data_IF_071285249810
#
_entry.id   IF_071285249810
#
_cell.length_a   1.000
_cell.length_b   1.000
_cell.length_c   1.000
_cell.angle_alpha   90.00
_cell.angle_beta   90.00
_cell.angle_gamma   90.00
#
_symmetry.space_group_name_H-M   'P 1'
#
loop_
_entity.id
_entity.type
_entity.pdbx_description
1 polymer ?
#
# COMPACT_ATOMS: atom_id res chain seq x y z
N UNK A 1 -15.65 -9.04 27.55
CA UNK A 1 -16.49 -8.25 26.73
C UNK A 1 -15.78 -6.63 27.12
N UNK A 2 -15.04 -5.92 25.64
CA UNK A 2 -14.73 -5.02 25.70
C UNK A 2 -15.61 -3.50 26.11
N UNK A 3 -14.83 -2.88 27.24
CA UNK A 3 -15.27 -1.85 27.50
C UNK A 3 -15.76 -0.94 26.69
N UNK A 4 -17.10 -0.90 26.72
CA UNK A 4 -18.04 0.41 25.55
C UNK A 4 -18.01 1.56 26.09
N UNK A 5 -17.26 2.23 26.89
CA UNK A 5 -16.23 3.29 27.38
C UNK A 5 -15.28 3.83 26.59
N UNK A 6 -14.00 2.87 26.31
CA UNK A 6 -12.81 3.21 25.78
C UNK A 6 -13.08 3.00 23.98
N UNK A 7 -14.07 2.31 23.87
CA UNK A 7 -14.61 2.31 21.92
C UNK A 7 -15.21 3.95 21.93
N UNK A 8 -16.38 4.13 22.46
CA UNK A 8 -16.41 5.94 22.07
C UNK A 8 -15.80 6.78 22.23
N UNK A 9 -14.21 7.28 22.84
CA UNK A 9 -13.49 7.72 22.67
C UNK A 9 -12.63 7.69 21.42
N UNK A 10 -12.50 6.42 20.78
CA UNK A 10 -12.03 5.69 20.14
C UNK A 10 -13.02 6.14 18.28
N UNK A 11 -13.96 6.20 18.66
CA UNK A 11 -15.02 6.65 17.97
C UNK A 11 -15.20 8.19 17.17
N UNK A 12 -14.83 8.85 18.58
CA UNK A 12 -14.28 10.61 18.56
C UNK A 12 -13.21 10.86 17.64
N UNK A 13 -11.97 10.21 17.70
CA UNK A 13 -10.72 10.16 16.78
C UNK A 13 -10.93 9.72 15.61
N UNK A 14 -11.73 8.40 14.98
CA UNK A 14 -11.42 8.10 14.11
C UNK A 14 -12.94 8.93 12.85
N UNK A 15 -14.00 9.44 13.73
CA UNK A 15 -15.30 10.26 13.04
C UNK A 15 -14.52 11.61 13.05
N UNK A 16 -13.31 12.15 13.18
CA UNK A 16 -12.90 12.93 13.03
C UNK A 16 -11.62 13.10 12.26
N UNK A 17 -10.97 12.23 12.09
CA UNK A 17 -10.27 11.91 10.75
C UNK A 17 -10.45 11.42 9.24
N UNK A 18 -12.07 10.52 9.58
CA UNK A 18 -12.96 10.29 8.54
C UNK A 18 -13.32 11.47 7.86
N UNK A 19 -13.79 12.25 8.97
CA UNK A 19 -14.55 13.80 8.43
C UNK A 19 -13.31 14.34 7.10
N UNK A 20 -12.30 14.74 7.91
CA UNK A 20 -10.89 15.23 6.90
C UNK A 20 -10.26 14.25 6.26
N UNK A 21 -10.34 13.19 6.28
CA UNK A 21 -10.49 12.39 4.89
C UNK A 21 -11.04 12.32 3.91
N UNK A 22 -12.73 12.75 3.91
CA UNK A 22 -14.00 13.08 3.16
C UNK A 22 -13.73 14.30 2.88
N UNK A 23 -13.63 15.40 3.34
CA UNK A 23 -13.12 16.48 3.00
C UNK A 23 -12.01 16.70 1.92
N UNK A 24 -10.95 15.84 2.08
CA UNK A 24 -9.87 15.75 1.66
C UNK A 24 -9.77 15.25 0.11
N UNK A 25 -10.89 14.09 -0.39
CA UNK A 25 -11.12 13.13 -1.31
C UNK A 25 -12.23 14.60 -1.82
N UNK A 26 -13.28 15.55 -1.11
CA UNK A 26 -14.11 15.85 -1.76
C UNK A 26 -13.05 17.25 -2.45
N UNK A 27 -12.05 17.81 -1.98
CA UNK A 27 -11.39 18.27 -2.45
C UNK A 27 -10.22 18.28 -3.74
N UNK A 28 -9.64 17.07 -3.73
CA UNK A 28 -8.76 16.52 -4.66
C UNK A 28 -9.95 16.09 -5.87
N UNK A 29 -11.21 15.79 -5.40
CA UNK A 29 -12.26 15.40 -6.64
C UNK A 29 -12.94 16.83 -7.39
N UNK A 30 -12.84 17.90 -6.76
CA UNK A 30 -13.04 18.87 -7.69
C UNK A 30 -11.87 19.70 -8.31
N UNK A 31 -11.15 18.85 -8.03
CA UNK A 31 -9.89 19.20 -9.52
C UNK A 31 -10.02 18.30 -10.74
N UNK A 32 -10.86 17.48 -10.84
CA UNK A 32 -10.77 16.34 -11.75
C UNK A 32 -12.10 16.74 -12.68
N UNK A 33 -11.48 17.03 -14.13
CA UNK A 33 -12.82 17.49 -15.17
C UNK A 33 -14.60 16.88 -14.70
N UNK A 34 -15.69 17.42 -14.34
CA UNK A 34 -16.99 17.13 -14.73
C UNK A 34 -17.52 16.59 -15.85
N UNK A 35 -17.00 17.48 -16.83
CA UNK A 35 -17.48 17.18 -18.27
C UNK A 35 -16.11 16.85 -19.03
N UNK A 36 -15.95 16.00 -19.69
CA UNK A 36 -14.79 16.12 -21.31
C UNK A 36 -15.59 15.47 -22.31
N UNK A 37 -14.57 16.43 -23.30
CA UNK A 37 -15.16 15.80 -24.94
C UNK A 37 -14.01 14.53 -25.22
N UNK A 38 -14.74 13.48 -25.23
CA UNK A 38 -13.49 12.25 -25.47
C UNK A 38 -14.52 12.51 -27.18
N UNK A 39 -13.21 11.78 -28.01
CA UNK A 39 -13.82 11.99 -29.78
C UNK A 39 -14.89 12.75 -30.26
N UNK A 40 -14.86 13.85 -29.73
CA UNK A 40 -15.73 14.45 -30.21
C UNK A 40 -17.49 14.84 -30.12
N UNK A 41 -17.71 13.76 -28.81
CA UNK A 41 -19.12 13.30 -28.37
C UNK A 41 -18.86 14.28 -27.09
N UNK A 42 -19.67 15.09 -26.18
CA UNK A 42 -19.71 15.44 -24.86
C UNK A 42 -19.75 14.01 -24.39
N UNK A 43 -19.14 14.27 -23.28
CA UNK A 43 -19.16 12.89 -22.13
C UNK A 43 -20.00 13.60 -21.21
N UNK A 44 -20.71 13.07 -20.78
CA UNK A 44 -22.05 12.94 -19.74
C UNK A 44 -21.39 12.92 -18.51
N UNK A 45 -22.35 13.78 -17.69
CA UNK A 45 -21.91 13.69 -16.18
C UNK A 45 -21.51 12.61 -15.16
N UNK A 46 -22.35 11.49 -15.98
CA UNK A 46 -22.04 9.83 -15.07
C UNK A 46 -20.87 9.13 -15.47
N UNK A 47 -19.99 9.64 -16.64
CA UNK A 47 -18.83 9.34 -17.12
C UNK A 47 -17.83 10.06 -16.26
N UNK A 48 -17.99 11.04 -15.40
CA UNK A 48 -17.15 11.68 -14.49
C UNK A 48 -16.22 10.89 -14.25
N UNK A 49 -14.81 10.57 -14.11
CA UNK A 49 -13.82 10.70 -13.18
C UNK A 49 -14.06 11.01 -11.68
N UNK A 50 -14.88 12.27 -11.45
CA UNK A 50 -14.94 12.82 -10.13
C UNK A 50 -16.18 12.38 -9.69
N UNK A 51 -17.00 11.57 -9.99
CA UNK A 51 -18.19 11.48 -9.38
C UNK A 51 -18.28 10.55 -8.77
N UNK A 52 -17.71 8.93 -8.94
CA UNK A 52 -17.25 8.07 -7.61
C UNK A 52 -16.87 8.55 -6.26
N UNK A 53 -15.30 9.97 -6.36
CA UNK A 53 -15.08 10.42 -5.25
C UNK A 53 -15.77 10.91 -4.80
N UNK A 54 -16.68 11.85 -5.12
CA UNK A 54 -17.53 12.74 -4.97
C UNK A 54 -18.79 11.68 -3.99
N UNK A 55 -19.19 11.01 -4.36
CA UNK A 55 -20.64 10.00 -3.80
C UNK A 55 -19.26 9.89 -2.58
N UNK A 56 -18.36 8.78 -2.52
CA UNK A 56 -17.61 8.42 -1.78
C UNK A 56 -17.11 9.29 -0.06
N UNK A 57 -16.76 10.52 -1.07
CA UNK A 57 -16.45 11.75 0.22
C UNK A 57 -17.35 12.08 0.73
N UNK A 58 -18.53 12.23 0.29
CA UNK A 58 -20.61 12.70 0.80
C UNK A 58 -20.50 11.64 1.58
N UNK A 59 -20.47 10.39 1.16
CA UNK A 59 -20.87 9.19 2.42
C UNK A 59 -19.86 9.27 3.53
N UNK A 60 -18.58 9.45 3.09
CA UNK A 60 -17.83 9.34 4.51
C UNK A 60 -18.24 10.46 5.30
N UNK A 61 -18.05 11.76 4.93
CA UNK A 61 -18.58 12.87 5.75
C UNK A 61 -19.68 12.82 6.43
N UNK A 62 -20.46 12.31 6.05
CA UNK A 62 -22.05 11.72 6.66
C UNK A 62 -22.03 10.69 7.92
N UNK A 63 -21.54 9.99 7.80
CA UNK A 63 -20.94 8.52 8.35
C UNK A 63 -20.26 9.35 9.33
N UNK A 64 -19.27 9.76 9.46
CA UNK A 64 -18.28 10.70 10.05
C UNK A 64 -19.09 11.42 11.13
N UNK A 65 -19.84 12.09 10.70
CA UNK A 65 -20.50 13.48 11.28
C UNK A 65 -21.75 12.26 12.14
N UNK A 66 -22.50 11.65 11.64
CA UNK A 66 -22.94 11.01 12.51
C UNK A 66 -22.65 9.70 13.54
N UNK A 67 -20.99 8.94 13.66
CA UNK A 67 -20.63 8.68 14.46
C UNK A 67 -20.09 9.66 15.58
N UNK A 68 -19.51 10.96 14.90
CA UNK A 68 -18.88 11.69 16.35
C UNK A 68 -20.46 12.31 16.77
N UNK A 69 -21.44 13.15 16.80
CA UNK A 69 -22.48 13.06 17.04
C UNK A 69 -22.86 11.85 18.73
N UNK A 70 -23.21 10.73 17.81
CA UNK A 70 -23.16 9.50 19.05
C UNK A 70 -22.47 9.14 19.62
N UNK A 71 -20.87 9.11 19.11
CA UNK A 71 -19.59 9.71 20.60
C UNK A 71 -20.00 10.21 21.23
N UNK A 72 -20.25 11.86 20.80
CA UNK A 72 -20.73 12.67 21.78
C UNK A 72 -21.85 12.55 22.41
N UNK A 73 -22.90 12.46 22.25
CA UNK A 73 -23.83 11.85 23.33
C UNK A 73 -23.81 11.13 24.46
N UNK A 74 -22.94 10.06 23.98
CA UNK A 74 -22.48 8.81 24.80
C UNK A 74 -21.12 9.42 25.81
N UNK A 75 -20.79 10.07 25.95
CA UNK A 75 -19.42 10.04 27.15
C UNK A 75 -18.23 10.18 26.29
N UNK A 76 -18.23 10.34 25.16
CA UNK A 76 -16.72 10.35 24.25
C UNK A 76 -15.81 11.00 24.98
N UNK A 77 -15.88 12.31 25.39
CA UNK A 77 -15.43 13.18 26.12
C UNK A 77 -14.26 12.68 27.16
N UNK A 78 -15.56 12.28 28.27
CA UNK A 78 -14.41 11.36 29.17
C UNK A 78 -13.99 10.33 28.99
N UNK A 79 -13.90 9.62 27.54
CA UNK A 79 -13.55 8.05 27.42
C UNK A 79 -12.23 8.55 26.82
N UNK A 80 -13.07 10.04 26.01
CA UNK A 80 -11.24 10.92 25.63
C UNK A 80 -10.09 10.63 25.85
N UNK A 81 -10.45 11.68 27.27
CA UNK A 81 -9.85 11.98 28.42
C UNK A 81 -8.75 10.69 28.86
N UNK A 82 -9.66 9.56 29.00
CA UNK A 82 -9.06 8.20 29.87
C UNK A 82 -8.09 7.51 28.63
N UNK A 83 -8.37 7.90 27.52
CA UNK A 83 -8.05 7.21 26.37
C UNK A 83 -6.12 7.61 26.37
N UNK A 84 -6.19 9.18 26.25
CA UNK A 84 -5.00 10.06 25.99
C UNK A 84 -4.01 9.51 27.24
N UNK A 85 -4.41 9.74 28.71
CA UNK A 85 -3.89 9.41 29.83
C UNK A 85 -3.44 8.17 29.93
N UNK A 86 -3.79 7.35 29.29
CA UNK A 86 -3.14 5.23 29.23
C UNK A 86 -2.84 4.88 27.97
N UNK A 87 -2.45 6.14 26.94
CA UNK A 87 -1.59 6.14 26.01
C UNK A 87 -0.21 6.95 26.08
N UNK A 88 -0.18 7.59 27.09
CA UNK A 88 1.61 8.56 27.75
C UNK A 88 2.35 7.23 28.34
N UNK A 89 3.46 6.75 27.40
CA UNK A 89 4.60 5.76 28.25
C UNK A 89 4.25 4.38 27.19
N UNK A 90 2.98 4.03 26.50
CA UNK A 90 3.09 3.03 25.63
C UNK A 90 3.85 2.92 24.97
N UNK A 91 4.98 1.97 24.50
CA UNK A 91 5.95 1.66 22.77
C UNK A 91 4.92 1.47 21.97
N UNK A 92 4.75 2.40 21.03
CA UNK A 92 4.23 2.81 19.84
C UNK A 92 4.14 0.94 18.97
N UNK A 93 5.15 0.11 19.06
CA UNK A 93 5.35 -1.00 18.69
C UNK A 93 5.08 -2.34 19.57
N UNK A 94 3.91 -2.52 20.26
CA UNK A 94 3.37 -3.67 20.58
C UNK A 94 3.65 -4.59 19.64
N UNK A 95 3.47 -5.91 19.87
CA UNK A 95 3.15 -7.01 19.16
C UNK A 95 2.11 -6.75 18.15
N UNK A 96 0.91 -6.28 18.90
CA UNK A 96 -0.03 -6.24 17.45
C UNK A 96 -0.24 -4.92 16.75
N UNK A 97 0.44 -3.64 17.11
CA UNK A 97 0.62 -2.42 16.65
C UNK A 97 1.64 -2.85 15.09
N UNK A 98 2.53 -3.79 15.22
CA UNK A 98 3.46 -4.46 14.26
C UNK A 98 2.79 -4.92 13.25
N UNK A 99 2.20 -5.76 13.46
CA UNK A 99 0.76 -6.97 12.50
C UNK A 99 0.31 -5.97 11.29
N UNK A 100 -0.31 -4.96 12.71
CA UNK A 100 -0.86 -3.45 11.57
C UNK A 100 -0.42 -2.97 11.02
N UNK A 101 0.97 -2.41 11.39
CA UNK A 101 2.18 -1.68 10.75
C UNK A 101 2.38 -2.20 9.30
N UNK A 102 2.73 -3.40 9.07
CA UNK A 102 3.00 -4.46 8.54
C UNK A 102 2.25 -5.06 7.05
N UNK A 103 0.77 -4.18 7.54
CA UNK A 103 -0.45 -3.95 6.56
C UNK A 103 0.30 -2.36 5.91
N UNK A 104 0.03 -1.84 6.74
CA UNK A 104 -0.20 -0.16 6.00
C UNK A 104 1.09 0.08 5.18
N UNK A 105 2.12 -0.03 5.80
CA UNK A 105 3.09 0.45 5.52
C UNK A 105 3.54 -0.20 3.85
N UNK A 106 4.01 -1.31 3.59
CA UNK A 106 3.87 -2.10 2.90
C UNK A 106 2.76 -1.41 1.23
N UNK A 107 1.50 -1.04 1.81
CA UNK A 107 0.38 -0.84 1.23
C UNK A 107 0.86 0.57 0.41
N UNK A 108 0.93 1.71 1.55
CA UNK A 108 1.21 3.04 1.60
C UNK A 108 2.38 3.13 0.36
N UNK A 109 3.65 2.60 1.01
CA UNK A 109 4.68 2.47 -0.33
C UNK A 109 4.33 2.12 -1.47
N UNK A 110 3.41 0.93 -1.75
CA UNK A 110 3.29 0.71 -2.68
C UNK A 110 2.64 1.52 -4.04
N UNK A 111 1.91 2.15 -3.23
CA UNK A 111 0.35 2.81 -3.61
C UNK A 111 0.97 4.12 -4.38
N UNK A 112 1.70 4.75 -3.03
CA UNK A 112 1.95 6.06 -3.63
C UNK A 112 3.59 6.59 -4.04
N UNK A 113 4.43 5.35 -4.53
CA UNK A 113 5.81 5.88 -3.83
C UNK A 113 6.39 4.84 -5.20
N UNK A 114 6.05 3.70 -4.69
CA UNK A 114 6.82 2.72 -5.78
C UNK A 114 6.30 2.13 -7.36
N UNK A 115 4.55 2.92 -7.28
CA UNK A 115 3.87 2.49 -8.19
C UNK A 115 4.47 3.42 -9.37
N UNK A 116 4.79 4.97 -8.70
CA UNK A 116 5.11 6.03 -10.38
C UNK A 116 6.45 5.97 -10.15
N UNK A 117 7.24 5.38 -9.67
CA UNK A 117 8.86 5.43 -10.04
C UNK A 117 9.29 4.34 -10.47
N UNK A 118 9.22 2.66 -10.50
CA UNK A 118 9.60 1.69 -10.35
C UNK A 118 8.59 0.62 -11.58
N UNK A 119 9.29 -0.05 -12.17
CA UNK A 119 8.53 -1.22 -13.15
C UNK A 119 7.37 -1.91 -12.49
N UNK A 120 5.82 -1.92 -12.97
CA UNK A 120 5.28 -2.45 -12.08
C UNK A 120 4.98 -3.97 -11.82
N UNK A 121 5.88 -4.73 -12.73
CA UNK A 121 5.80 -5.81 -12.42
C UNK A 121 6.41 -6.26 -10.89
N UNK A 122 7.56 -5.52 -10.92
CA UNK A 122 9.04 -5.61 -9.75
C UNK A 122 7.89 -5.06 -8.50
N UNK A 123 7.15 -3.98 -8.67
CA UNK A 123 7.05 -2.79 -7.60
C UNK A 123 5.45 -3.85 -7.19
N UNK A 124 4.79 -4.95 -7.67
CA UNK A 124 4.50 -6.12 -7.19
C UNK A 124 4.78 -7.24 -6.68
N UNK A 125 5.96 -7.68 -7.01
CA UNK A 125 6.74 -8.72 -6.53
C UNK A 125 7.51 -8.23 -5.54
N UNK A 126 8.15 -7.15 -4.87
CA UNK A 126 8.59 -6.29 -3.91
C UNK A 126 7.58 -6.22 -2.61
N UNK A 127 6.43 -5.96 -2.71
CA UNK A 127 4.92 -5.88 -2.16
C UNK A 127 4.67 -7.26 -1.90
N UNK A 128 4.35 -7.98 -2.39
CA UNK A 128 3.85 -9.32 -2.50
C UNK A 128 5.33 -10.67 -1.60
N UNK A 129 6.01 -10.11 -1.74
CA UNK A 129 7.61 -10.74 -1.34
C UNK A 129 7.67 -10.73 0.59
N UNK A 130 7.32 -9.37 0.43
CA UNK A 130 7.02 -9.36 2.10
C UNK A 130 5.44 -9.19 2.59
N UNK A 131 4.57 -9.27 2.23
CA UNK A 131 3.31 -10.01 2.62
C UNK A 131 2.79 -10.68 2.69
N UNK A 132 2.79 -11.34 1.35
CA UNK A 132 2.56 -12.98 1.68
C UNK A 132 4.11 -13.96 2.70
N UNK A 133 4.91 -13.84 2.64
CA UNK A 133 6.13 -14.33 3.41
C UNK A 133 5.69 -13.98 5.11
N UNK A 134 5.39 -12.50 5.66
CA UNK A 134 5.20 -12.21 6.58
C UNK A 134 3.83 -12.87 7.57
N UNK A 135 2.78 -12.66 6.34
CA UNK A 135 1.61 -13.37 7.10
C UNK A 135 1.63 -14.61 7.24
N UNK A 136 2.00 -15.46 5.70
CA UNK A 136 1.80 -16.92 5.55
C UNK A 136 2.73 -17.39 6.44
N UNK A 137 3.57 -17.21 6.71
CA UNK A 137 4.66 -17.72 8.03
C UNK A 137 4.07 -17.47 9.01
N UNK A 138 3.17 -16.53 9.96
CA UNK A 138 3.10 -15.90 10.98
C UNK A 138 3.93 -15.75 12.39
N UNK A 139 5.12 -15.87 12.51
CA UNK A 139 6.22 -15.59 13.85
C UNK A 139 6.52 -14.34 13.97
N UNK A 140 6.43 -13.68 15.01
CA UNK A 140 6.46 -12.55 15.13
C UNK A 140 7.51 -11.70 15.29
N UNK A 141 8.74 -12.86 15.44
CA UNK A 141 9.85 -12.48 15.41
C UNK A 141 10.22 -12.48 14.00
N UNK A 142 9.99 -13.51 13.18
CA UNK A 142 10.69 -13.01 11.79
C UNK A 142 9.77 -11.47 11.22
N UNK A 143 8.23 -11.35 11.81
CA UNK A 143 7.00 -10.17 10.94
C UNK A 143 8.52 -8.91 11.42
N UNK A 144 8.33 -8.96 12.93
CA UNK A 144 9.23 -7.94 13.26
C UNK A 144 10.96 -7.53 12.35
N UNK A 145 11.63 -8.50 11.91
CA UNK A 145 12.80 -8.23 11.70
C UNK A 145 12.87 -8.02 10.03
N UNK A 146 11.58 -8.55 9.72
CA UNK A 146 11.61 -8.48 8.15
C UNK A 146 10.56 -7.09 8.07
N UNK A 147 10.04 -6.45 8.83
CA UNK A 147 9.34 -5.34 8.86
C UNK A 147 10.42 -4.11 9.03
N UNK A 148 11.11 -4.20 9.70
CA UNK A 148 12.06 -3.25 9.98
C UNK A 148 12.93 -3.08 8.73
N UNK A 149 13.37 -4.46 7.89
CA UNK A 149 14.47 -4.16 6.99
C UNK A 149 13.47 -3.45 5.22
N UNK A 150 12.25 -4.54 5.64
CA UNK A 150 11.58 -3.70 4.62
C UNK A 150 11.65 -2.23 4.31
N UNK A 151 11.41 -1.41 6.09
CA UNK A 151 11.28 -0.38 6.18
C UNK A 151 12.36 0.84 6.01
N UNK A 152 13.30 0.04 6.27
CA UNK A 152 14.65 0.40 5.41
C UNK A 152 14.82 0.62 3.96
N UNK A 153 14.47 -0.51 3.18
CA UNK A 153 14.10 -0.49 1.88
C UNK A 153 13.06 0.80 1.57
N UNK A 154 12.37 0.92 2.07
CA UNK A 154 11.35 1.96 1.66
C UNK A 154 11.88 3.28 1.67
N UNK A 155 12.53 3.75 2.97
CA UNK A 155 13.32 4.79 3.34
C UNK A 155 14.23 5.28 2.15
N UNK A 156 15.14 4.42 1.95
CA UNK A 156 16.01 4.33 0.95
C UNK A 156 14.93 4.68 -0.29
N UNK A 157 13.74 4.52 -1.00
CA UNK A 157 13.08 4.98 -2.22
C UNK A 157 12.68 5.99 -1.68
N UNK A 158 12.06 6.83 -0.46
CA UNK A 158 11.73 7.81 -0.54
C UNK A 158 12.55 8.61 -0.12
N UNK A 159 13.85 8.44 -0.14
CA UNK A 159 14.80 9.51 -0.14
C UNK A 159 15.55 9.55 -1.47
N UNK A 160 15.24 8.35 -2.42
CA UNK A 160 15.27 8.94 -4.11
C UNK A 160 14.39 9.88 -4.56
N UNK A 161 13.08 9.72 -4.38
CA UNK A 161 12.04 10.17 -4.72
C UNK A 161 11.84 11.44 -4.22
N UNK A 162 12.05 11.98 -3.07
CA UNK A 162 12.18 13.12 -1.76
C UNK A 162 13.15 14.16 -2.76
N UNK A 163 14.15 13.64 -3.22
CA UNK A 163 15.36 14.57 -3.89
C UNK A 163 15.16 14.09 -4.99
N UNK A 164 14.45 14.07 -6.04
CA UNK A 164 14.19 13.56 -7.39
C UNK A 164 15.31 12.95 -7.90
N UNK A 165 16.02 12.33 -7.54
CA UNK A 165 17.02 11.58 -7.64
C UNK A 165 16.64 10.20 -9.08
N UNK A 166 15.42 10.35 -8.89
CA UNK A 166 14.01 9.58 -10.33
C UNK A 166 14.84 10.08 -11.32
N UNK A 167 14.66 10.89 -11.80
CA UNK A 167 14.96 11.76 -13.03
C UNK A 167 16.14 11.85 -13.01
N UNK A 168 16.93 11.86 -12.48
CA UNK A 168 18.94 11.98 -12.88
C UNK A 168 19.21 10.46 -13.06
N UNK A 169 18.57 9.38 -12.29
CA UNK A 169 18.62 7.99 -12.67
C UNK A 169 18.35 7.44 -14.06
N UNK A 170 17.36 8.35 -13.98
CA UNK A 170 17.09 7.57 -15.65
C UNK A 170 17.53 8.36 -16.80
N UNK A 171 18.08 9.89 -16.11
CA UNK A 171 19.21 10.17 -17.56
C UNK A 171 20.31 9.33 -17.71
N UNK A 172 20.93 8.54 -16.52
CA UNK A 172 22.23 8.09 -16.04
C UNK A 172 22.01 6.79 -16.96
N UNK A 173 20.65 5.86 -17.06
CA UNK A 173 20.34 4.84 -17.57
C UNK A 173 18.87 4.43 -17.24
N UNK A 174 17.77 4.17 -18.05
CA UNK A 174 16.00 4.06 -18.31
C UNK A 174 15.96 3.41 -17.05
N UNK A 175 16.38 2.26 -16.97
CA UNK A 175 16.16 0.84 -15.91
C UNK A 175 16.92 1.11 -14.42
N UNK A 176 17.45 2.01 -14.36
CA UNK A 176 18.43 2.18 -12.84
C UNK A 176 17.48 1.95 -11.88
N UNK A 177 16.27 2.51 -11.79
CA UNK A 177 15.67 2.36 -10.57
C UNK A 177 14.94 1.14 -10.56
N UNK A 178 14.73 0.33 -11.62
CA UNK A 178 14.29 -1.24 -11.72
C UNK A 178 15.54 -2.12 -11.19
N UNK A 179 16.44 -1.95 -11.74
CA UNK A 179 17.78 -2.65 -10.93
C UNK A 179 17.90 -1.81 -9.40
N UNK A 180 17.94 -1.32 -9.07
CA UNK A 180 17.48 -0.89 -7.58
C UNK A 180 16.53 -2.00 -6.90
N UNK A 181 15.44 -1.40 -7.58
CA UNK A 181 14.60 -2.77 -6.72
C UNK A 181 14.80 -3.66 -6.92
N UNK A 182 14.86 -4.33 -7.93
CA UNK A 182 15.52 -5.92 -8.36
C UNK A 182 16.61 -6.11 -7.06
N UNK A 183 17.52 -5.66 -6.68
CA UNK A 183 18.69 -5.58 -5.70
C UNK A 183 17.94 -5.73 -4.31
N UNK A 184 16.77 -5.02 -4.03
CA UNK A 184 16.21 -4.98 -2.88
C UNK A 184 14.94 -5.72 -3.04
N UNK A 185 14.56 -6.53 -3.61
CA UNK A 185 13.65 -7.82 -3.63
C UNK A 185 14.69 -9.02 -3.52
N UNK A 186 15.77 -9.18 -4.04
CA UNK A 186 16.80 -9.93 -3.84
C UNK A 186 17.46 -10.10 -2.30
N UNK A 187 17.72 -8.44 -1.84
CA UNK A 187 18.35 -7.78 -0.61
C UNK A 187 17.31 -8.81 0.24
N UNK A 188 16.08 -8.32 0.45
CA UNK A 188 14.82 -8.69 1.30
C UNK A 188 14.85 -10.28 1.18
N UNK A 189 14.54 -10.67 0.01
CA UNK A 189 14.60 -12.47 -0.05
C UNK A 189 16.09 -13.34 0.32
N UNK A 190 16.94 -12.64 0.39
CA UNK A 190 18.08 -12.86 1.50
C UNK A 190 18.16 -12.86 2.87
N UNK A 191 17.85 -12.35 3.38
CA UNK A 191 17.33 -11.22 4.34
C UNK A 191 16.11 -12.09 5.40
N UNK A 192 15.12 -12.61 4.89
CA UNK A 192 14.11 -13.30 5.07
C UNK A 192 14.73 -14.69 5.43
N UNK A 193 15.55 -14.96 4.15
CA UNK A 193 15.59 -16.57 4.38
C UNK A 193 17.17 -16.82 5.91
N UNK A 194 17.53 -15.81 5.51
CA UNK A 194 18.64 -15.68 6.95
C UNK A 194 18.22 -15.50 8.44
N UNK A 195 16.65 -14.76 8.20
CA UNK A 195 15.63 -14.82 9.68
C UNK A 195 15.32 -16.31 9.92
N UNK A 196 14.67 -17.04 8.62
CA UNK A 196 14.28 -17.93 8.86
C UNK A 196 14.72 -18.97 9.54
N UNK A 197 16.11 -19.12 9.26
CA UNK A 197 16.66 -20.15 10.27
C UNK A 197 16.64 -19.94 11.65
N UNK A 198 16.32 -19.16 12.61
CA UNK A 198 16.06 -18.90 13.91
C UNK A 198 14.48 -19.59 14.21
N UNK A 199 13.50 -19.64 13.45
CA UNK A 199 12.34 -19.78 13.68
C UNK A 199 11.90 -21.58 14.01
N UNK A 200 11.65 -21.56 15.02
CA UNK A 200 11.63 -23.31 14.78
C UNK A 200 10.43 -23.55 14.43
N UNK A 201 10.85 -24.85 13.32
CA UNK A 201 9.63 -25.10 12.59
C UNK A 201 9.89 -26.29 11.44
N UNK A 202 9.98 -27.42 11.41
CA UNK A 202 10.39 -28.45 10.38
C UNK A 202 9.67 -28.15 8.83
N UNK A 203 8.70 -27.85 8.86
CA UNK A 203 7.85 -27.08 7.85
C UNK A 203 7.98 -25.72 7.50
N UNK A 204 8.52 -24.69 8.00
CA UNK A 204 8.60 -23.22 7.66
C UNK A 204 9.97 -23.33 6.51
N UNK A 205 10.72 -23.72 5.54
CA UNK A 205 11.05 -23.52 4.28
C UNK A 205 10.37 -23.96 3.14
N UNK A 206 9.50 -25.02 3.70
CA UNK A 206 8.21 -25.17 2.33
C UNK A 206 7.49 -24.05 1.97
N UNK A 207 7.10 -23.42 3.69
CA UNK A 207 6.08 -22.53 3.87
C UNK A 207 6.63 -21.37 2.98
N UNK A 208 7.95 -20.70 3.08
CA UNK A 208 8.67 -20.26 2.33
C UNK A 208 8.96 -19.84 0.91
N UNK A 209 9.02 -20.77 0.24
CA UNK A 209 9.07 -21.65 -1.18
C UNK A 209 7.72 -21.53 -1.46
N UNK A 210 6.41 -21.68 -1.06
CA UNK A 210 5.39 -21.48 -1.05
C UNK A 210 5.08 -19.81 -1.60
N UNK A 211 5.08 -19.49 -0.11
CA UNK A 211 5.15 -17.83 -0.65
C UNK A 211 5.93 -16.78 -1.54
N UNK A 212 7.34 -17.64 -1.95
CA UNK A 212 8.02 -16.83 -2.76
C UNK A 212 7.41 -16.77 -4.43
N UNK A 213 7.28 -18.47 -4.29
CA UNK A 213 6.65 -18.78 -5.55
C UNK A 213 5.33 -18.10 -6.01
N UNK A 214 4.20 -18.14 -5.08
CA UNK A 214 2.89 -17.06 -5.55
C UNK A 214 3.86 -15.61 -5.43
N UNK A 215 4.48 -15.03 -5.07
CA UNK A 215 4.98 -14.02 -5.22
C UNK A 215 5.28 -13.23 -6.62
N UNK A 216 5.79 -14.27 -7.68
CA UNK A 216 6.38 -14.25 -8.55
C UNK A 216 5.13 -14.58 -9.79
N UNK A 217 4.67 -15.93 -9.08
CA UNK A 217 3.61 -16.25 -10.32
C UNK A 217 2.55 -15.29 -10.46
N UNK A 218 1.86 -14.88 -9.09
CA UNK A 218 0.93 -13.69 -9.61
C UNK A 218 1.08 -12.29 -10.05
N UNK A 219 2.36 -11.78 -10.41
CA UNK A 219 2.56 -11.07 -10.93
C UNK A 219 2.27 -11.25 -12.33
N UNK A 220 2.98 -12.36 -12.75
CA UNK A 220 3.20 -13.08 -13.75
C UNK A 220 1.92 -12.85 -15.15
N UNK A 221 1.03 -13.67 -14.23
CA UNK A 221 -0.51 -13.45 -14.70
C UNK A 221 -0.97 -12.17 -15.44
N UNK A 222 -0.81 -11.48 -13.94
CA UNK A 222 -1.52 -10.65 -13.77
C UNK A 222 -1.24 -9.36 -14.96
N UNK A 223 0.09 -9.44 -14.95
CA UNK A 223 0.45 -8.43 -15.55
C UNK A 223 0.26 -8.24 -16.99
N UNK A 224 0.29 -9.77 -17.75
CA UNK A 224 0.34 -9.95 -18.92
C UNK A 224 -1.34 -9.62 -19.21
N UNK A 225 -2.21 -10.61 -18.59
CA UNK A 225 -3.63 -10.39 -18.36
C UNK A 225 -4.14 -8.70 -18.46
N UNK A 226 -3.62 -7.78 -17.40
CA UNK A 226 -4.07 -6.26 -17.52
C UNK A 226 -3.75 -5.46 -19.10
N UNK A 227 -2.26 -6.10 -19.39
CA UNK A 227 -1.46 -5.37 -20.29
C UNK A 227 -1.75 -5.65 -21.81
N UNK A 228 -1.76 -6.85 -22.41
CA UNK A 228 -2.12 -7.29 -23.41
C UNK A 228 -3.61 -7.96 -23.85
N UNK A 229 -4.44 -8.31 -22.34
CA UNK A 229 -5.77 -8.94 -23.18
C UNK A 229 -6.99 -8.05 -22.85
N UNK A 230 -6.34 -7.31 -21.55
CA UNK A 230 -7.48 -6.18 -21.09
C UNK A 230 -6.98 -4.24 -21.82
N UNK A 231 -5.52 -4.87 -22.27
CA UNK A 231 -5.03 -3.15 -23.03
C UNK A 231 -4.89 -2.14 -21.73
N UNK A 232 -5.30 -2.32 -20.76
CA UNK A 232 -4.76 -1.22 -19.73
C UNK A 232 -3.58 -0.52 -19.31
N UNK A 233 -3.48 0.72 -19.62
CA UNK A 233 -1.84 0.74 -19.35
C UNK A 233 -1.91 0.70 -18.27
N UNK A 234 -0.21 0.33 -18.25
CA UNK A 234 0.07 0.17 -16.19
C UNK A 234 0.88 1.53 -15.95
N UNK A 235 1.00 1.76 -14.45
CA UNK A 235 1.78 3.57 -14.30
C UNK A 235 3.17 3.50 -14.63
N UNK A 236 3.83 2.38 -14.34
CA UNK A 236 5.58 2.46 -15.18
C UNK A 236 5.50 1.27 -15.62
N UNK A 237 5.96 1.26 -17.29
CA UNK A 237 6.79 0.18 -17.71
C UNK A 237 8.01 0.41 -17.94
N UNK A 238 8.70 -0.33 -17.47
CA UNK A 238 10.37 -0.17 -17.13
C UNK A 238 10.60 -1.70 -18.00
N UNK A 239 11.87 -2.07 -17.29
CA UNK A 239 12.90 -3.25 -17.81
C UNK A 239 12.15 -4.40 -17.69
N UNK A 240 10.95 -4.82 -16.86
CA UNK A 240 10.49 -6.26 -17.43
C UNK A 240 9.34 -6.08 -18.38
N UNK A 241 7.96 -4.88 -17.69
CA UNK A 241 7.69 -5.07 -18.39
C UNK A 241 7.89 -4.52 -19.97
N UNK A 242 8.57 -3.72 -20.46
CA UNK A 242 9.31 -3.81 -22.03
C UNK A 242 9.80 -5.14 -22.47
N UNK A 243 10.04 -5.75 -21.35
CA UNK A 243 10.75 -6.93 -22.56
C UNK A 243 10.16 -7.94 -22.43
N UNK A 244 8.55 -8.11 -21.64
CA UNK A 244 7.81 -8.66 -21.88
C UNK A 244 6.69 -8.36 -22.93
N UNK A 245 7.07 -7.54 -23.48
CA UNK A 245 6.40 -6.91 -24.59
C UNK A 245 7.19 -7.04 -25.91
N UNK A 246 8.59 -7.27 -25.84
CA UNK A 246 9.56 -7.56 -26.87
C UNK A 246 9.10 -9.00 -27.40
N UNK A 247 8.79 -10.16 -25.91
CA UNK A 247 8.56 -11.43 -26.47
C UNK A 247 7.08 -11.38 -26.60
N UNK A 248 5.94 -10.88 -26.37
CA UNK A 248 4.89 -11.00 -27.25
C UNK A 248 4.70 -10.26 -28.71
N UNK A 249 5.62 -9.06 -29.04
CA UNK A 249 5.44 -8.79 -30.25
C UNK A 249 6.05 -9.65 -31.08
N UNK A 250 7.32 -10.62 -30.79
CA UNK A 250 7.87 -10.98 -31.43
C UNK A 250 7.27 -12.91 -32.06
N UNK A 251 6.58 -13.18 -30.98
CA UNK A 251 6.19 -14.10 -31.29
C UNK A 251 4.52 -14.23 -31.69
N UNK A 252 4.16 -12.72 -32.22
CA UNK A 252 2.43 -12.78 -32.76
C UNK A 252 2.56 -12.07 -34.34
#
# INVERSE_FOLDING_TARGET
MMDNSKLRGADLITSFLFFLLGVWILFESFKMPLRDSYAGVNSAWYVSPALMPLIIGTAIILLALTIFVHAMKHGGKEALKVLWASRIGKKLLSDGNIRYASVLLPLIAMVYMNLTMVDFFLTLVLYLSFTISVFYIDDTKFMRSTFYFYTVEMAILLVISIVKLDVVFASIFTYLLDIIALLMIVALTIWMKLQLRKVPGEKVNRKFRHAMLMTYIAPLFLVPIFRYALRIPLPVEGGIVNLMSLVYYTLR
#
